data_IF_699429468280
#
_entry.id   IF_699429468280
#
_cell.length_a   1.000
_cell.length_b   1.000
_cell.length_c   1.000
_cell.angle_alpha   90.00
_cell.angle_beta   90.00
_cell.angle_gamma   90.00
#
_symmetry.space_group_name_H-M   'P 1'
#
loop_
_entity.id
_entity.type
_entity.pdbx_description
1 polymer ?
#
# COMPACT_ATOMS: atom_id res chain seq x y z
N UNK A 1 15.37 -8.30 -2.73
CA UNK A 1 15.97 -8.56 -3.52
C UNK A 1 17.49 -8.76 -2.37
N UNK A 2 17.95 -7.90 -1.50
CA UNK A 2 18.91 -7.52 -0.26
C UNK A 2 18.90 -8.57 0.17
N UNK A 3 17.44 -9.38 0.87
CA UNK A 3 17.53 -9.93 1.99
C UNK A 3 17.22 -10.83 1.49
N UNK A 4 17.54 -11.72 -0.06
CA UNK A 4 17.55 -12.70 -0.74
C UNK A 4 18.99 -13.28 -0.66
N UNK A 5 19.43 -12.35 -0.34
CA UNK A 5 21.35 -12.67 -0.24
C UNK A 5 21.94 -12.84 0.75
N UNK A 6 20.88 -12.86 1.81
CA UNK A 6 21.74 -12.67 2.83
C UNK A 6 20.63 -13.52 3.96
N UNK A 7 19.68 -13.99 3.89
CA UNK A 7 18.78 -15.14 4.66
C UNK A 7 18.85 -16.19 3.42
N UNK A 8 19.00 -17.52 4.12
CA UNK A 8 19.28 -18.59 3.43
C UNK A 8 18.22 -19.25 3.70
N UNK A 9 17.68 -19.57 4.96
CA UNK A 9 16.54 -19.96 5.61
C UNK A 9 15.23 -19.35 5.75
N UNK A 10 14.34 -19.07 4.99
CA UNK A 10 13.34 -18.91 5.43
C UNK A 10 12.37 -19.25 5.95
N UNK A 11 12.35 -20.68 6.82
CA UNK A 11 11.93 -21.39 8.06
C UNK A 11 12.96 -21.20 9.16
N UNK A 12 13.57 -20.76 9.04
CA UNK A 12 13.97 -20.13 10.26
C UNK A 12 14.23 -19.16 11.03
N UNK A 13 12.94 -18.48 11.67
CA UNK A 13 12.72 -17.10 11.94
C UNK A 13 13.57 -16.75 12.67
N UNK A 14 14.68 -16.83 13.52
CA UNK A 14 16.05 -15.98 14.09
C UNK A 14 16.86 -15.83 12.68
N UNK A 15 16.83 -16.38 11.92
CA UNK A 15 17.88 -15.51 10.59
C UNK A 15 17.23 -14.18 10.39
N UNK A 16 15.79 -14.51 9.53
CA UNK A 16 15.00 -13.36 8.92
C UNK A 16 15.08 -12.04 10.06
N UNK A 17 15.29 -12.70 11.62
CA UNK A 17 14.81 -11.34 12.47
C UNK A 17 16.07 -10.67 12.44
N UNK A 18 17.53 -11.63 12.86
CA UNK A 18 18.90 -10.97 12.78
C UNK A 18 18.61 -9.89 11.54
N UNK A 19 18.53 -10.20 10.82
CA UNK A 19 18.83 -9.92 9.08
C UNK A 19 17.97 -8.15 9.45
N UNK A 20 16.68 -8.75 9.45
CA UNK A 20 15.91 -6.92 10.24
C UNK A 20 16.11 -6.51 11.09
N UNK A 21 16.54 -7.06 11.86
CA UNK A 21 17.43 -6.20 13.29
C UNK A 21 18.34 -4.74 12.46
N UNK A 22 19.61 -5.85 11.73
CA UNK A 22 20.66 -5.52 11.07
C UNK A 22 20.15 -4.04 9.85
N UNK A 23 18.99 -4.53 9.08
CA UNK A 23 18.68 -3.23 8.39
C UNK A 23 18.02 -1.72 9.89
N UNK A 24 17.06 -2.30 10.89
CA UNK A 24 16.79 -0.96 11.47
C UNK A 24 17.71 -0.56 12.07
N UNK A 25 18.85 -1.52 12.94
CA UNK A 25 20.01 -0.53 12.97
C UNK A 25 20.74 0.31 12.02
N UNK A 26 20.51 0.23 10.46
CA UNK A 26 21.10 0.82 9.39
C UNK A 26 22.75 -0.11 9.31
N UNK A 27 22.91 -1.07 9.63
CA UNK A 27 23.98 -2.14 9.55
C UNK A 27 23.74 -2.60 7.92
N UNK A 28 22.07 -2.71 7.36
CA UNK A 28 22.26 -3.37 6.00
C UNK A 28 21.39 -2.76 4.91
N UNK A 29 21.44 -3.53 4.20
CA UNK A 29 21.26 -2.25 2.63
C UNK A 29 21.71 -1.12 2.36
N UNK A 30 20.53 0.22 2.32
CA UNK A 30 20.77 1.37 2.11
C UNK A 30 20.82 1.75 3.99
N UNK A 31 21.31 1.52 4.19
CA UNK A 31 21.55 2.10 6.00
C UNK A 31 20.85 3.22 6.77
N UNK A 32 19.48 3.11 5.84
CA UNK A 32 18.30 4.20 6.59
C UNK A 32 17.70 3.63 7.59
N UNK A 33 17.51 2.36 8.14
CA UNK A 33 16.92 2.23 9.17
C UNK A 33 15.58 1.92 9.18
N UNK A 34 15.56 1.75 7.82
CA UNK A 34 13.55 1.57 7.15
C UNK A 34 13.35 -0.35 7.07
N UNK A 35 12.60 -0.59 7.11
CA UNK A 35 11.59 -2.08 6.32
C UNK A 35 10.73 -1.56 5.67
N UNK A 36 10.82 -1.39 3.88
CA UNK A 36 10.02 -0.94 3.38
C UNK A 36 8.74 -1.73 3.29
N UNK A 37 7.61 -1.04 3.31
CA UNK A 37 6.77 -1.35 3.03
C UNK A 37 5.60 -1.92 4.30
N UNK A 38 6.62 -1.63 5.36
CA UNK A 38 5.76 -1.68 6.81
C UNK A 38 5.20 0.07 7.67
N UNK A 39 4.38 -0.16 7.92
CA UNK A 39 3.65 1.24 8.49
C UNK A 39 2.90 2.02 8.07
N UNK A 40 1.91 2.89 8.20
CA UNK A 40 1.81 3.67 7.28
C UNK A 40 1.55 5.11 8.18
N UNK A 41 1.26 6.05 7.96
CA UNK A 41 0.49 7.57 8.55
C UNK A 41 -0.49 7.47 9.13
N UNK A 42 -1.86 6.75 8.26
CA UNK A 42 -2.74 6.50 8.79
C UNK A 42 -3.34 5.26 9.17
N UNK A 43 -3.11 4.33 9.04
CA UNK A 43 -3.51 3.26 9.58
C UNK A 43 -2.50 2.39 10.00
N UNK A 44 -3.08 2.12 11.17
CA UNK A 44 -2.50 1.73 12.74
C UNK A 44 -2.34 0.51 12.74
N UNK A 45 -3.59 -0.05 12.61
CA UNK A 45 -3.88 -1.47 12.70
C UNK A 45 -3.84 -2.34 11.99
N UNK A 46 -4.37 -2.30 10.84
CA UNK A 46 -4.21 -2.72 9.09
C UNK A 46 -4.29 -2.28 8.24
N UNK A 47 -3.61 -2.25 7.24
CA UNK A 47 -4.44 -1.10 5.50
C UNK A 47 -5.23 -2.15 4.99
N UNK A 48 -6.24 -1.93 5.02
CA UNK A 48 -7.56 -2.55 4.24
C UNK A 48 -7.17 -2.45 2.57
N UNK A 49 -6.13 -2.19 1.69
CA UNK A 49 -5.55 -2.12 0.65
C UNK A 49 -4.99 -3.04 0.81
N UNK A 50 -3.85 -3.39 1.87
CA UNK A 50 -2.61 -4.39 1.97
C UNK A 50 -3.53 -5.69 2.02
N UNK A 51 -4.79 -6.00 3.10
CA UNK A 51 -5.68 -7.17 3.16
C UNK A 51 -5.79 -7.60 1.38
N UNK A 52 -6.61 -7.00 0.92
CA UNK A 52 -7.20 -7.01 -0.07
C UNK A 52 -6.05 -7.73 -1.23
N UNK A 53 -4.91 -6.69 -1.36
CA UNK A 53 -3.70 -7.16 -2.48
C UNK A 53 -3.13 -8.31 -1.96
N UNK A 54 -3.20 -8.83 -0.55
CA UNK A 54 -2.44 -10.01 0.10
C UNK A 54 -2.93 -11.17 -0.46
N UNK A 55 -4.52 -11.07 -0.53
CA UNK A 55 -5.53 -12.48 -0.84
C UNK A 55 -5.45 -12.27 -2.86
N UNK A 56 -5.20 -11.59 -3.02
CA UNK A 56 -5.05 -11.23 -4.90
C UNK A 56 -3.41 -12.11 -4.87
N UNK A 57 -2.44 -11.48 -4.23
CA UNK A 57 -1.20 -12.12 -3.89
C UNK A 57 -1.00 -13.70 -3.73
N UNK A 58 -2.05 -14.07 -2.63
CA UNK A 58 -2.21 -15.68 -2.70
C UNK A 58 -2.68 -16.43 -3.43
N UNK A 59 -3.71 -16.51 -4.20
CA UNK A 59 -4.62 -16.48 -5.52
C UNK A 59 -3.78 -16.50 -6.79
N UNK A 60 -2.74 -15.96 -6.99
CA UNK A 60 -2.08 -15.22 -7.90
C UNK A 60 -0.57 -16.33 -7.93
N UNK A 61 -0.31 -16.25 -6.38
CA UNK A 61 0.60 -17.29 -6.39
C UNK A 61 0.50 -18.84 -6.50
N UNK A 62 -0.21 -19.44 -6.57
CA UNK A 62 -1.19 -20.47 -6.40
C UNK A 62 -1.08 -20.82 -7.92
N UNK A 63 -1.57 -20.26 -8.61
CA UNK A 63 -1.44 -19.99 -10.31
C UNK A 63 -0.04 -20.01 -10.99
N UNK A 64 0.77 -19.40 -10.04
CA UNK A 64 2.18 -19.27 -10.80
C UNK A 64 3.37 -19.91 -10.14
N UNK A 65 2.63 -21.34 -8.98
CA UNK A 65 3.71 -22.37 -8.65
C UNK A 65 4.41 -21.59 -7.91
N UNK A 66 3.89 -20.15 -7.25
CA UNK A 66 4.80 -19.59 -5.89
C UNK A 66 4.50 -19.50 -4.37
N UNK A 67 3.85 -20.54 -4.13
CA UNK A 67 3.56 -20.79 -2.83
C UNK A 67 4.51 -20.42 -1.74
N UNK A 68 5.94 -20.79 -2.16
CA UNK A 68 6.80 -20.98 -1.38
C UNK A 68 7.65 -19.80 -0.87
N UNK A 69 7.38 -18.50 -1.70
CA UNK A 69 8.04 -17.52 -2.03
C UNK A 69 6.65 -16.24 -1.42
N UNK A 70 5.50 -16.84 -1.60
CA UNK A 70 4.36 -16.09 -0.88
C UNK A 70 4.33 -16.17 0.65
N UNK A 71 4.89 -17.37 1.82
CA UNK A 71 4.77 -18.06 2.57
C UNK A 71 6.09 -17.24 3.33
N UNK A 72 7.17 -17.05 2.51
CA UNK A 72 8.45 -16.39 2.25
C UNK A 72 7.74 -14.57 3.05
N UNK A 73 7.40 -14.00 2.42
CA UNK A 73 6.61 -12.76 2.49
C UNK A 73 5.55 -12.68 3.85
N UNK A 74 4.80 -13.61 3.95
CA UNK A 74 4.09 -13.89 5.40
C UNK A 74 5.18 -13.94 6.45
N UNK A 75 6.07 -14.76 6.54
CA UNK A 75 7.11 -14.26 7.66
C UNK A 75 7.86 -13.47 7.88
N UNK A 76 8.31 -12.96 6.75
CA UNK A 76 8.91 -11.49 6.74
C UNK A 76 7.81 -10.60 7.16
N UNK A 77 6.49 -10.54 6.94
CA UNK A 77 5.66 -9.67 7.60
C UNK A 77 4.87 -9.27 8.83
N UNK A 78 5.26 -10.73 9.25
CA UNK A 78 4.91 -11.07 10.63
C UNK A 78 5.66 -10.14 11.40
N UNK A 79 7.22 -10.85 11.27
CA UNK A 79 8.50 -10.61 11.49
C UNK A 79 9.00 -9.05 12.40
N UNK A 80 9.11 -8.82 10.78
CA UNK A 80 9.00 -7.27 10.81
C UNK A 80 8.43 -6.43 11.42
N UNK A 81 6.94 -6.45 11.40
CA UNK A 81 6.20 -6.04 12.32
C UNK A 81 6.34 -5.89 14.25
N UNK A 82 6.74 -7.16 14.05
CA UNK A 82 7.19 -7.07 15.71
C UNK A 82 8.39 -6.27 15.82
N UNK A 83 9.39 -6.63 15.19
CA UNK A 83 10.74 -6.19 15.48
C UNK A 83 10.90 -4.56 15.59
N UNK A 84 9.69 -4.12 14.40
CA UNK A 84 10.02 -2.55 14.20
C UNK A 84 8.97 -2.05 15.54
N UNK A 85 7.78 -3.15 16.18
CA UNK A 85 7.48 -2.51 17.64
C UNK A 85 8.30 -2.52 19.02
N UNK A 86 8.93 -3.78 18.89
CA UNK A 86 9.40 -3.74 19.73
C UNK A 86 11.26 -2.44 19.53
N UNK A 87 11.63 -2.44 18.52
CA UNK A 87 12.54 -1.01 18.32
C UNK A 87 11.87 0.48 18.82
N UNK A 88 11.00 0.50 18.46
CA UNK A 88 9.80 1.60 18.87
C UNK A 88 9.33 1.80 20.01
N UNK A 89 9.06 0.61 20.93
CA UNK A 89 8.55 0.79 21.95
C UNK A 89 6.77 0.81 21.87
N UNK A 90 6.27 0.22 20.96
CA UNK A 90 4.54 0.28 20.59
C UNK A 90 3.71 -1.30 21.18
N UNK A 91 3.04 -1.06 21.70
CA UNK A 91 2.42 -2.12 22.43
C UNK A 91 1.63 -3.06 21.27
N UNK A 92 1.51 -3.12 19.86
CA UNK A 92 1.39 -3.23 18.65
C UNK A 92 2.40 -3.68 17.74
N UNK A 93 2.21 -5.00 17.04
CA UNK A 93 2.63 -4.97 16.19
C UNK A 93 2.46 -3.73 14.51
N UNK A 94 3.60 -3.58 14.27
CA UNK A 94 3.37 -2.54 12.96
C UNK A 94 2.49 -3.29 11.39
N UNK A 95 1.81 -2.99 10.76
CA UNK A 95 1.27 -3.35 9.84
C UNK A 95 2.06 -3.04 8.48
N UNK A 96 1.85 -3.99 7.37
CA UNK A 96 2.57 -3.73 6.28
C UNK A 96 0.89 -2.84 5.54
N UNK A 97 1.73 -1.99 4.47
CA UNK A 97 0.98 -1.53 3.70
C UNK A 97 0.79 -1.95 2.37
N UNK A 98 0.35 -1.54 0.99
CA UNK A 98 0.03 -1.86 0.10
C UNK A 98 1.20 -2.00 -0.88
N UNK A 99 2.58 -1.10 -0.45
CA UNK A 99 3.38 -1.63 -1.37
C UNK A 99 3.63 -2.75 -0.59
N UNK A 100 3.90 -3.66 0.10
CA UNK A 100 4.50 -4.57 0.47
C UNK A 100 4.54 -6.27 -0.10
N UNK A 101 3.28 -6.06 -0.72
CA UNK A 101 2.42 -7.30 -1.74
C UNK A 101 2.78 -6.33 -3.38
N UNK A 102 2.72 -5.46 -3.32
CA UNK A 102 2.51 -4.61 -4.86
C UNK A 102 3.58 -5.53 -5.68
N UNK A 103 4.70 -5.13 -5.17
CA UNK A 103 6.10 -5.71 -5.79
C UNK A 103 6.56 -7.28 -6.06
N UNK A 104 5.51 -7.90 -4.97
CA UNK A 104 5.26 -9.67 -5.23
C UNK A 104 4.44 -9.86 -6.70
N UNK A 105 3.18 -9.36 -6.30
CA UNK A 105 2.51 -8.84 -7.87
C UNK A 105 2.61 -9.01 -9.01
N UNK A 106 3.42 -7.70 -9.28
CA UNK A 106 4.22 -7.34 -10.21
C UNK A 106 5.25 -8.30 -10.52
N UNK A 107 6.01 -8.76 -9.90
CA UNK A 107 7.11 -9.64 -10.41
C UNK A 107 6.01 -11.15 -10.53
N UNK A 108 5.36 -11.45 -10.42
CA UNK A 108 4.19 -12.53 -10.71
C UNK A 108 3.56 -12.27 -12.13
N UNK A 109 3.33 -11.27 -12.35
CA UNK A 109 2.54 -10.45 -13.78
C UNK A 109 3.89 -10.01 -14.90
N UNK A 110 4.72 -10.62 -14.26
CA UNK A 110 6.14 -10.56 -15.21
C UNK A 110 6.29 -8.94 -16.31
N UNK A 111 5.73 -7.79 -14.90
CA UNK A 111 6.14 -6.32 -14.90
C UNK A 111 7.93 -6.09 -14.32
N UNK A 112 7.69 -5.25 -15.61
CA UNK A 112 9.54 -4.77 -15.07
C UNK A 112 9.87 -3.70 -13.92
N UNK A 113 10.45 -3.96 -13.20
CA UNK A 113 10.97 -2.69 -12.00
C UNK A 113 10.61 -1.74 -12.62
N UNK A 114 11.02 -1.03 -13.52
CA UNK A 114 11.21 0.15 -14.19
C UNK A 114 9.58 0.57 -14.61
N UNK A 115 8.51 0.08 -13.97
CA UNK A 115 7.19 0.61 -14.92
C UNK A 115 6.90 0.13 -12.66
N UNK A 116 7.20 -0.22 -12.19
CA UNK A 116 6.29 -0.55 -10.89
C UNK A 116 5.68 1.19 -10.28
N UNK A 117 6.91 2.16 -10.60
CA UNK A 117 6.31 3.84 -10.17
C UNK A 117 5.09 4.26 -11.02
N UNK A 118 5.56 4.34 -12.41
CA UNK A 118 5.12 4.61 -13.16
C UNK A 118 3.97 3.70 -13.53
N UNK A 119 3.10 3.08 -13.16
CA UNK A 119 1.78 2.20 -13.16
C UNK A 119 0.86 2.80 -11.93
N UNK A 120 1.87 2.72 -10.76
CA UNK A 120 0.91 3.65 -9.65
C UNK A 120 0.70 5.34 -10.07
N UNK A 121 1.31 5.93 -10.87
CA UNK A 121 1.40 7.12 -11.14
C UNK A 121 -0.09 7.26 -12.32
N UNK A 122 -0.16 6.26 -13.57
CA UNK A 122 -1.23 6.19 -14.26
C UNK A 122 -2.53 5.73 -13.42
N UNK A 123 -2.55 5.07 -12.58
CA UNK A 123 -3.77 4.81 -12.26
C UNK A 123 -4.32 5.88 -11.15
N UNK A 124 -3.65 7.22 -10.64
CA UNK A 124 -4.18 8.00 -10.35
C UNK A 124 -4.59 9.55 -11.03
N UNK A 125 -4.25 8.98 -12.60
CA UNK A 125 -4.53 9.94 -13.56
C UNK A 125 -5.60 10.44 -13.37
N UNK A 126 -6.82 9.87 -13.48
CA UNK A 126 -8.18 9.86 -13.21
C UNK A 126 -8.88 10.80 -12.20
N UNK A 127 -7.88 10.17 -10.48
CA UNK A 127 -8.15 11.02 -9.13
C UNK A 127 -7.62 12.47 -9.53
N UNK A 128 -6.54 12.52 -10.21
CA UNK A 128 -5.83 13.77 -10.58
C UNK A 128 -6.67 14.53 -11.17
N UNK A 129 -7.17 14.13 -12.46
CA UNK A 129 -7.82 14.72 -13.28
C UNK A 129 -9.33 15.01 -12.50
N UNK A 130 -9.59 14.33 -11.94
CA UNK A 130 -11.75 14.81 -11.12
C UNK A 130 -11.01 15.98 -10.18
N UNK A 131 -9.69 15.78 -9.15
CA UNK A 131 -9.80 16.96 -8.28
C UNK A 131 -9.22 18.00 -9.00
N UNK A 132 -8.35 17.88 -10.15
CA UNK A 132 -8.14 19.32 -10.94
C UNK A 132 -9.55 20.01 -11.63
N UNK A 133 -10.54 19.16 -12.20
CA UNK A 133 -11.38 19.82 -12.68
C UNK A 133 -12.46 20.39 -11.46
N UNK A 134 -12.21 19.72 -10.10
CA UNK A 134 -13.18 20.15 -9.36
C UNK A 134 -12.20 21.82 -8.56
N UNK A 135 -10.73 21.75 -8.49
CA UNK A 135 -10.67 22.68 -8.06
C UNK A 135 -10.45 23.72 -8.99
N UNK A 136 -10.85 24.09 -10.26
CA UNK A 136 -11.20 24.63 -11.58
C UNK A 136 -12.66 25.25 -11.34
N UNK A 137 -13.59 24.60 -11.05
CA UNK A 137 -14.31 24.74 -11.13
C UNK A 137 -15.51 25.84 -9.97
N UNK A 138 -14.82 24.95 -8.66
CA UNK A 138 -15.25 25.81 -7.55
C UNK A 138 -13.61 27.04 -6.98
N UNK A 139 -13.05 27.22 -7.78
CA UNK A 139 -11.97 28.58 -7.74
C UNK A 139 -11.39 27.89 -6.30
N UNK A 140 -11.42 26.94 -5.87
CA UNK A 140 -10.84 26.66 -4.63
C UNK A 140 -9.55 27.01 -4.43
N UNK A 141 -9.06 27.17 -3.26
CA UNK A 141 -7.70 27.54 -2.21
C UNK A 141 -7.10 26.39 -1.76
N UNK A 142 -5.76 26.32 -1.63
CA UNK A 142 -4.68 25.45 -1.80
C UNK A 142 -5.42 24.46 -0.47
N UNK A 143 -5.62 22.81 -0.26
CA UNK A 143 -6.19 22.51 0.35
C UNK A 143 -5.49 21.85 1.20
N UNK A 144 -5.16 21.81 2.61
CA UNK A 144 -4.49 21.58 3.17
C UNK A 144 -5.02 19.95 3.72
N UNK A 145 -4.25 18.97 4.56
CA UNK A 145 -4.59 17.74 4.32
C UNK A 145 -5.36 17.18 6.06
N UNK A 146 -5.60 18.73 6.78
CA UNK A 146 -6.13 18.49 8.12
C UNK A 146 -7.81 18.57 8.08
N UNK A 147 -8.14 18.61 6.98
CA UNK A 147 -10.00 18.65 6.64
C UNK A 147 -10.39 17.11 6.78
N UNK A 148 -11.86 17.54 7.69
CA UNK A 148 -12.46 16.37 8.43
C UNK A 148 -13.84 15.97 7.00
N UNK A 149 -13.91 15.08 6.64
CA UNK A 149 -14.94 14.60 5.71
C UNK A 149 -16.16 14.87 6.65
N UNK A 150 -16.75 15.85 6.49
CA UNK A 150 -18.70 16.31 6.45
C UNK A 150 -19.59 15.88 5.84
N UNK A 151 -19.63 15.31 4.90
CA UNK A 151 -20.45 14.81 4.13
C UNK A 151 -21.37 13.22 4.57
N UNK A 152 -22.17 13.00 4.25
CA UNK A 152 -22.96 12.07 3.94
C UNK A 152 -22.34 10.28 3.48
N UNK A 153 -21.66 9.49 4.53
CA UNK A 153 -21.35 8.53 3.95
C UNK A 153 -22.37 7.30 2.50
N UNK A 154 -22.22 7.43 1.49
CA UNK A 154 -22.62 6.54 0.77
C UNK A 154 -22.39 5.48 0.39
N UNK A 155 -23.32 4.40 0.23
CA UNK A 155 -22.56 3.18 -0.20
C UNK A 155 -21.69 3.47 -1.95
N UNK A 156 -20.95 2.49 -1.95
CA UNK A 156 -20.35 2.23 -3.59
C UNK A 156 -21.67 1.70 -4.68
N UNK A 157 -21.60 3.07 -5.53
CA UNK A 157 -22.61 2.33 -6.80
C UNK A 157 -22.11 2.02 -7.79
N UNK A 158 -21.74 1.45 -8.59
CA UNK A 158 -21.54 0.44 -9.65
C UNK A 158 -22.23 1.05 -10.67
N UNK A 159 -20.99 1.61 -11.77
CA UNK A 159 -21.01 2.49 -12.70
C UNK A 159 -22.13 2.23 -13.60
N UNK A 160 -23.31 1.12 -13.98
CA UNK A 160 -24.51 0.31 -14.83
C UNK A 160 -25.52 0.81 -13.68
N UNK A 161 -25.38 1.29 -12.39
CA UNK A 161 -26.17 1.17 -11.77
C UNK A 161 -26.43 3.36 -11.17
N UNK A 162 -25.86 3.69 -11.67
CA UNK A 162 -25.25 5.42 -11.57
C UNK A 162 -26.67 5.93 -12.29
N UNK A 163 -27.80 6.81 -11.89
CA UNK A 163 -28.76 7.65 -12.59
C UNK A 163 -28.05 8.94 -12.81
N UNK A 164 -28.12 9.67 -14.24
CA UNK A 164 -27.69 10.71 -14.37
C UNK A 164 -28.25 11.59 -13.86
N UNK A 165 -27.49 12.86 -12.84
CA UNK A 165 -28.32 13.54 -12.08
C UNK A 165 -28.75 14.46 -12.85
N UNK A 166 -30.09 15.20 -12.92
CA UNK A 166 -30.52 15.91 -13.46
C UNK A 166 -30.01 17.06 -13.40
N UNK A 167 -29.55 17.65 -14.20
CA UNK A 167 -28.84 18.90 -13.91
C UNK A 167 -29.70 19.92 -13.98
N UNK A 168 -30.45 19.86 -12.49
CA UNK A 168 -31.65 21.79 -12.42
C UNK A 168 -30.23 22.62 -12.49
N UNK A 169 -29.83 22.99 -13.69
CA UNK A 169 -29.45 24.60 -13.87
C UNK A 169 -30.75 25.39 -14.42
N UNK A 170 -31.24 26.03 -13.50
CA UNK A 170 -31.60 27.57 -14.03
C UNK A 170 -30.69 28.42 -13.64
N UNK A 171 -29.53 28.64 -14.52
CA UNK A 171 -29.37 30.15 -14.62
C UNK A 171 -30.52 31.27 -14.09
N UNK A 172 -30.75 31.94 -13.31
CA UNK A 172 -31.53 32.65 -13.26
C UNK A 172 -30.79 34.03 -13.61
N UNK A 173 -30.50 34.83 -15.08
CA UNK A 173 -30.02 35.75 -15.30
C UNK A 173 -30.61 36.83 -14.15
N UNK A 174 -29.85 37.33 -13.36
CA UNK A 174 -30.43 38.90 -13.28
C UNK A 174 -29.18 39.92 -13.10
#
# INVERSE_FOLDING_TARGET
NDMRKHVHDYSDEDEIRDYLQKLLHKKAFDKRGLIYGMGHAVYTLSDPRCVILKEYAKKLSAEKHREKEFARYESVERIAGECIAKKRRLLKPVCANVDFYSGFVYTMLGLPKELYTPIFAISRISGWSAHRIEELVNEGKIIRPAYKYVGHHRPYVAIERRTPRKTSHSFSNN
#
